data_IF_860477467120
#
_entry.id   IF_860477467120
#
_cell.length_a   1.000
_cell.length_b   1.000
_cell.length_c   1.000
_cell.angle_alpha   90.00
_cell.angle_beta   90.00
_cell.angle_gamma   90.00
#
_symmetry.space_group_name_H-M   'P 1'
#
loop_
_entity.id
_entity.type
_entity.pdbx_description
1 polymer ?
#
# COMPACT_ATOMS: atom_id res chain seq x y z
N UNK A 1 -11.19 -0.98 -3.81
CA UNK A 1 -10.24 -0.80 -4.34
C UNK A 1 -9.36 0.00 -4.36
N UNK A 2 -7.94 -0.32 -4.41
CA UNK A 2 -7.12 -0.38 -3.28
C UNK A 2 -6.38 1.13 -4.69
N UNK A 3 -5.92 1.72 -4.37
CA UNK A 3 -4.92 2.85 -4.98
C UNK A 3 -3.76 3.32 -4.36
N UNK A 4 -2.84 3.32 -5.17
CA UNK A 4 -0.90 3.36 -4.62
C UNK A 4 -0.63 4.85 -4.97
N UNK A 5 -0.57 5.80 -4.38
CA UNK A 5 0.51 6.76 -5.27
C UNK A 5 1.74 6.81 -4.85
N UNK A 6 2.54 7.06 -5.86
CA UNK A 6 4.32 7.12 -5.57
C UNK A 6 4.67 8.54 -5.70
N UNK A 7 4.93 9.24 -4.62
CA UNK A 7 5.92 10.69 -5.06
C UNK A 7 7.23 10.27 -5.24
N UNK A 8 7.72 10.74 -6.44
CA UNK A 8 9.38 10.76 -6.89
C UNK A 8 9.47 11.98 -7.13
N UNK A 9 10.92 12.03 -7.25
CA UNK A 9 11.59 13.27 -7.84
C UNK A 9 13.28 12.08 -8.53
N UNK A 10 13.04 12.51 -9.86
CA UNK A 10 14.04 12.28 -10.59
C UNK A 10 13.78 10.83 -11.01
N UNK A 11 14.78 9.83 -10.00
CA UNK A 11 14.92 8.56 -9.53
C UNK A 11 14.83 7.80 -8.08
N UNK A 12 14.32 9.15 -7.18
CA UNK A 12 14.47 8.97 -5.99
C UNK A 12 12.57 8.64 -5.78
N UNK A 13 12.67 7.88 -4.80
CA UNK A 13 11.29 7.63 -4.28
C UNK A 13 11.41 8.44 -3.27
N UNK A 14 10.27 9.56 -2.93
CA UNK A 14 10.18 10.41 -1.53
C UNK A 14 9.25 10.21 -0.83
N UNK A 15 8.40 9.27 -0.99
CA UNK A 15 7.22 8.89 -0.51
C UNK A 15 5.92 8.01 -1.27
N UNK A 16 5.03 7.50 -0.79
CA UNK A 16 4.19 6.94 -1.14
C UNK A 16 2.63 7.09 -0.08
N UNK A 17 1.56 7.27 -0.82
CA UNK A 17 0.37 6.96 -0.33
C UNK A 17 -0.35 5.64 -0.79
N UNK A 18 -1.23 5.07 0.65
CA UNK A 18 -1.94 3.70 -0.40
C UNK A 18 -3.92 4.03 0.56
N UNK A 19 -4.39 3.92 0.02
CA UNK A 19 -6.08 4.27 0.54
C UNK A 19 -7.04 2.93 -0.45
N UNK A 20 -8.26 2.51 0.63
CA UNK A 20 -9.07 1.81 0.26
C UNK A 20 -8.25 -0.02 0.24
N UNK A 21 -7.44 0.25 1.12
CA UNK A 21 -6.56 -1.44 1.55
C UNK A 21 -7.54 -2.22 2.41
N UNK A 22 -8.42 -1.20 3.50
CA UNK A 22 -8.91 -2.04 4.85
C UNK A 22 -10.57 -1.89 4.45
N UNK A 23 -11.35 -1.36 3.66
CA UNK A 23 -12.69 -1.18 3.40
C UNK A 23 -13.15 -2.78 2.74
N UNK A 24 -14.23 -3.08 3.18
CA UNK A 24 -15.02 -4.53 2.99
C UNK A 24 -15.78 -4.48 2.03
N UNK A 25 -14.71 -5.74 1.31
CA UNK A 25 -14.57 -6.71 0.25
C UNK A 25 -15.10 -7.49 -0.44
N UNK A 26 -15.14 -8.06 -1.24
CA UNK A 26 -16.33 -9.33 -1.60
C UNK A 26 -15.14 -10.19 -1.48
N UNK A 27 -15.48 -11.53 -0.84
CA UNK A 27 -14.73 -13.10 -0.35
C UNK A 27 -13.67 -13.25 -1.21
N UNK A 28 -12.31 -13.17 -0.48
CA UNK A 28 -11.30 -12.97 -1.21
C UNK A 28 -10.27 -11.69 -1.34
N UNK A 29 -10.84 -10.86 -1.26
CA UNK A 29 -10.27 -9.30 -1.65
C UNK A 29 -9.42 -9.15 -0.47
N UNK A 30 -9.61 -9.47 0.84
CA UNK A 30 -9.27 -9.55 2.12
C UNK A 30 -7.51 -9.87 2.12
N UNK A 31 -7.10 -10.86 1.11
CA UNK A 31 -5.97 -11.26 0.55
C UNK A 31 -4.99 -10.29 0.10
N UNK A 32 -5.74 -9.28 -0.91
CA UNK A 32 -4.93 -8.04 -1.55
C UNK A 32 -5.02 -7.29 -0.33
N UNK A 33 -5.77 -7.07 0.28
CA UNK A 33 -5.85 -6.00 1.51
C UNK A 33 -4.76 -6.22 2.36
N UNK A 34 -4.74 -7.59 3.13
CA UNK A 34 -3.44 -7.79 4.06
C UNK A 34 -1.82 -7.56 3.12
N UNK A 35 -2.07 -8.44 2.07
CA UNK A 35 -1.09 -8.09 1.07
C UNK A 35 -0.54 -6.54 1.04
N UNK A 36 -1.16 -6.14 1.07
CA UNK A 36 -0.97 -4.43 0.78
C UNK A 36 0.02 -3.55 2.18
N UNK A 37 -1.14 -4.39 3.13
CA UNK A 37 -0.74 -3.89 4.34
C UNK A 37 1.00 -4.15 4.88
N UNK A 38 1.30 -5.41 4.68
CA UNK A 38 2.19 -5.91 5.27
C UNK A 38 3.23 -5.38 4.34
N UNK A 39 3.33 -5.68 2.98
CA UNK A 39 4.44 -4.24 2.65
C UNK A 39 4.10 -2.85 2.89
N UNK A 40 3.13 -2.12 2.96
CA UNK A 40 3.40 -0.68 3.69
C UNK A 40 4.21 -0.78 5.17
N UNK A 41 3.53 -1.41 5.80
CA UNK A 41 4.34 -1.94 7.58
C UNK A 41 5.60 -2.26 6.92
N UNK A 42 5.83 -3.16 6.37
CA UNK A 42 7.53 -3.75 5.94
C UNK A 42 8.42 -1.91 5.51
N UNK A 43 8.09 -1.49 4.50
CA UNK A 43 8.62 -0.51 4.53
C UNK A 43 9.24 0.56 5.24
N UNK A 44 8.03 0.75 6.36
CA UNK A 44 7.98 1.67 7.20
C UNK A 44 8.96 1.05 8.36
N UNK A 45 9.18 -0.32 8.77
CA UNK A 45 9.62 -0.62 9.91
C UNK A 45 11.23 -0.93 9.66
N UNK A 46 11.70 -0.67 8.13
CA UNK A 46 12.80 -1.08 7.71
C UNK A 46 13.87 0.07 7.20
N UNK A 47 12.88 1.50 7.57
CA UNK A 47 13.59 2.64 7.47
C UNK A 47 14.50 2.85 8.90
#
# INVERSE_FOLDING_TARGET
>A
MITVTIYRTKDEIKGFIVEGHSDYAEEGADIVCASVSILSYTALNSL
#
